data_IF_908293876110
#
_entry.id   IF_908293876110
#
_cell.length_a   1.000
_cell.length_b   1.000
_cell.length_c   1.000
_cell.angle_alpha   90.00
_cell.angle_beta   90.00
_cell.angle_gamma   90.00
#
_symmetry.space_group_name_H-M   'P 1'
#
loop_
_entity.id
_entity.type
_entity.pdbx_description
1 polymer ?
#
# COMPACT_ATOMS: atom_id res chain seq x y z
N UNK A 1 32.22 8.64 0.88
CA UNK A 1 31.53 8.00 -0.36
C UNK A 1 30.65 8.72 -1.02
N UNK A 2 31.17 8.49 -2.79
CA UNK A 2 30.88 9.04 -4.04
C UNK A 2 28.95 9.30 -3.27
N UNK A 3 28.51 10.33 -3.86
CA UNK A 3 27.66 10.65 -3.64
C UNK A 3 27.00 9.84 -5.06
N UNK A 4 25.77 9.43 -4.97
CA UNK A 4 25.30 8.92 -5.97
C UNK A 4 24.60 10.44 -7.02
N UNK A 5 24.65 9.69 -8.57
CA UNK A 5 24.12 11.19 -8.95
C UNK A 5 23.28 11.30 -9.11
N UNK A 6 22.66 12.91 -9.11
CA UNK A 6 21.60 13.14 -8.63
C UNK A 6 20.54 13.04 -9.46
N UNK A 7 19.07 12.15 -9.41
CA UNK A 7 18.22 11.66 -10.12
C UNK A 7 16.87 12.74 -10.28
N UNK A 8 15.99 12.97 -10.76
CA UNK A 8 14.70 13.22 -11.14
C UNK A 8 14.07 11.86 -11.32
N UNK A 9 13.05 12.39 -10.16
CA UNK A 9 11.83 11.42 -9.42
C UNK A 9 10.16 11.59 -10.01
N UNK A 10 9.46 10.84 -10.31
CA UNK A 10 8.05 11.16 -10.62
C UNK A 10 7.13 10.28 -9.64
N UNK A 11 6.83 10.81 -8.49
CA UNK A 11 6.05 10.28 -7.58
C UNK A 11 4.39 9.98 -7.86
N UNK A 12 3.29 9.06 -8.01
CA UNK A 12 2.35 9.55 -7.76
C UNK A 12 1.45 9.10 -7.12
N UNK A 13 0.07 9.47 -7.06
CA UNK A 13 -1.30 9.76 -5.86
C UNK A 13 -0.38 10.43 -4.77
N UNK A 14 -0.32 12.10 -5.61
CA UNK A 14 0.16 13.16 -4.33
C UNK A 14 -0.83 13.05 -3.27
N UNK A 15 -2.26 12.70 -2.87
CA UNK A 15 -2.41 13.07 -1.93
C UNK A 15 -2.37 11.88 -0.64
N UNK A 16 -1.73 11.20 -0.99
CA UNK A 16 -1.45 10.59 0.09
C UNK A 16 -0.18 10.61 1.01
N UNK A 17 -0.59 10.01 2.27
CA UNK A 17 1.24 10.42 3.04
C UNK A 17 1.96 9.54 2.93
N UNK A 18 1.71 8.18 2.11
CA UNK A 18 2.90 7.75 1.51
C UNK A 18 3.97 8.62 0.36
N UNK A 19 3.37 8.86 -0.28
CA UNK A 19 4.13 10.00 -1.08
C UNK A 19 4.64 11.09 -0.55
N UNK A 20 4.06 11.72 0.33
CA UNK A 20 4.30 13.09 0.83
C UNK A 20 5.75 12.55 1.72
N UNK A 21 6.18 11.33 1.99
CA UNK A 21 6.75 11.00 3.21
C UNK A 21 7.98 10.02 2.35
N UNK A 22 7.75 9.77 1.21
CA UNK A 22 8.33 9.07 -0.11
C UNK A 22 9.63 10.47 -0.52
N UNK A 23 8.71 11.59 -0.83
CA UNK A 23 9.19 12.40 -1.52
C UNK A 23 10.12 13.19 -0.60
N UNK A 24 9.69 13.25 1.08
CA UNK A 24 10.59 14.05 1.59
C UNK A 24 11.97 13.34 1.71
N UNK A 25 11.99 11.75 1.53
CA UNK A 25 13.05 10.46 2.05
C UNK A 25 14.25 11.29 0.53
N UNK A 26 13.18 11.41 -0.56
CA UNK A 26 14.00 11.77 -2.13
C UNK A 26 15.02 12.74 -2.10
N UNK A 27 14.02 13.77 -1.51
CA UNK A 27 14.70 15.13 -1.61
C UNK A 27 15.58 15.18 -0.66
N UNK A 28 16.08 14.55 0.85
CA UNK A 28 16.68 14.75 1.50
C UNK A 28 17.90 14.01 1.02
N UNK A 29 17.76 12.93 0.03
CA UNK A 29 18.72 12.45 -0.63
C UNK A 29 19.57 13.24 -1.83
N UNK A 30 18.80 14.10 -2.16
CA UNK A 30 19.34 15.51 -2.57
C UNK A 30 18.61 15.30 -4.06
N UNK A 31 17.79 14.28 -4.68
CA UNK A 31 16.53 14.24 -6.03
C UNK A 31 15.84 15.29 -5.97
N UNK A 32 15.34 15.69 -7.14
CA UNK A 32 14.67 16.24 -7.79
C UNK A 32 13.35 15.55 -7.64
N UNK A 33 12.06 16.26 -7.28
CA UNK A 33 11.14 15.36 -6.93
C UNK A 33 9.81 16.28 -7.70
N UNK A 34 8.87 15.38 -8.48
CA UNK A 34 7.92 15.87 -9.37
C UNK A 34 6.65 15.09 -8.99
N UNK A 35 5.69 15.30 -7.87
CA UNK A 35 4.40 14.45 -7.54
C UNK A 35 3.28 14.88 -8.28
N UNK A 36 2.62 14.02 -8.92
CA UNK A 36 1.17 13.68 -9.82
C UNK A 36 0.24 13.27 -8.99
N UNK A 37 -1.32 13.83 -9.69
CA UNK A 37 -3.02 13.23 -8.74
C UNK A 37 -3.41 13.57 -9.58
N UNK A 38 -4.83 13.41 -9.64
CA UNK A 38 -5.57 13.40 -10.63
C UNK A 38 -6.65 14.51 -9.25
N UNK A 39 -6.37 14.72 -8.61
CA UNK A 39 -6.63 16.39 -7.72
C UNK A 39 -5.83 17.17 -7.62
N UNK A 40 -6.45 18.45 -8.41
CA UNK A 40 -5.52 19.69 -8.41
C UNK A 40 -4.90 20.20 -6.53
N UNK A 41 -5.56 19.49 -5.47
CA UNK A 41 -4.72 19.60 -4.02
C UNK A 41 -4.74 18.47 -3.04
N UNK A 42 -3.46 17.85 -3.66
CA UNK A 42 -2.86 16.73 -2.90
C UNK A 42 -2.58 17.12 -1.47
N UNK A 43 -2.50 16.61 -0.15
CA UNK A 43 -0.89 16.85 1.03
C UNK A 43 0.32 17.46 0.49
N UNK A 44 0.94 16.45 -0.80
CA UNK A 44 2.61 16.53 -0.91
C UNK A 44 2.39 17.76 -1.21
N UNK A 45 1.61 18.41 -2.40
CA UNK A 45 1.31 19.38 -3.46
C UNK A 45 2.30 20.59 -2.43
N UNK A 46 1.88 21.05 -0.79
CA UNK A 46 2.16 21.43 -0.04
C UNK A 46 3.51 21.45 0.79
N UNK A 47 4.06 20.51 0.64
CA UNK A 47 5.56 20.02 1.27
C UNK A 47 6.60 20.79 0.24
N UNK A 48 7.89 21.48 1.09
CA UNK A 48 9.16 21.78 0.76
C UNK A 48 10.07 20.70 -0.18
N UNK A 49 9.38 19.64 0.23
CA UNK A 49 10.43 19.02 -0.69
C UNK A 49 9.96 17.88 -1.75
N UNK A 50 8.87 18.77 -2.88
CA UNK A 50 8.25 18.88 -3.83
C UNK A 50 8.63 19.74 -4.87
N UNK A 51 8.95 19.83 -5.88
CA UNK A 51 9.91 20.45 -6.90
C UNK A 51 8.70 21.22 -7.77
N UNK A 52 7.53 20.20 -8.13
CA UNK A 52 6.58 20.20 -9.17
C UNK A 52 5.34 19.58 -9.07
N UNK A 53 4.56 19.66 -9.14
CA UNK A 53 2.79 19.23 -8.91
C UNK A 53 1.72 19.46 -9.92
N UNK A 54 1.68 17.71 -10.86
CA UNK A 54 0.76 17.99 -11.69
C UNK A 54 -0.77 17.32 -11.06
N UNK A 55 -1.68 18.12 -11.67
CA UNK A 55 -2.83 17.61 -12.30
C UNK A 55 -2.60 16.96 -13.50
N UNK A 56 -3.35 15.51 -13.18
CA UNK A 56 -3.23 14.07 -14.27
C UNK A 56 -4.80 13.73 -14.49
N UNK A 57 -5.50 13.38 -15.60
CA UNK A 57 -6.11 12.64 -15.86
C UNK A 57 -6.34 11.14 -14.27
N UNK A 58 -7.67 10.72 -14.08
CA UNK A 58 -8.41 10.05 -12.88
C UNK A 58 -7.53 8.83 -13.60
N UNK A 59 -7.11 7.84 -12.94
CA UNK A 59 -6.43 6.16 -13.70
C UNK A 59 -7.70 5.65 -14.20
N UNK A 60 -8.40 5.52 -12.92
CA UNK A 60 -9.61 4.33 -13.20
C UNK A 60 -10.54 5.15 -13.83
N UNK A 61 -10.56 5.80 -14.33
CA UNK A 61 -11.40 6.66 -15.52
C UNK A 61 -11.28 6.39 -16.61
N UNK A 62 -9.82 7.40 -16.87
CA UNK A 62 -9.14 7.49 -18.04
C UNK A 62 -8.03 7.16 -18.12
N UNK A 63 -7.54 6.10 -18.29
CA UNK A 63 -6.38 5.14 -17.79
C UNK A 63 -5.61 5.64 -19.02
N UNK A 64 -5.68 5.35 -20.22
CA UNK A 64 -5.38 5.87 -21.35
C UNK A 64 -4.72 7.63 -21.41
N UNK A 65 -5.25 8.33 -21.17
CA UNK A 65 -5.06 9.36 -20.93
C UNK A 65 -4.38 9.26 -19.80
N UNK A 66 -4.21 9.48 -18.78
CA UNK A 66 -3.75 9.13 -17.89
C UNK A 66 -2.02 8.67 -17.82
N UNK A 67 -1.49 7.50 -18.66
CA UNK A 67 -0.69 7.64 -18.78
C UNK A 67 0.29 7.85 -20.50
N UNK A 68 -0.49 8.81 -20.95
CA UNK A 68 0.29 9.28 -21.91
C UNK A 68 0.34 10.84 -21.26
N UNK A 69 -0.42 11.57 -20.31
CA UNK A 69 0.19 12.52 -18.98
C UNK A 69 1.17 12.41 -18.71
N UNK A 70 1.20 11.43 -17.98
CA UNK A 70 2.62 10.79 -17.70
C UNK A 70 3.57 10.50 -18.42
N UNK A 71 3.62 10.01 -19.54
CA UNK A 71 4.76 9.86 -20.50
C UNK A 71 5.14 11.36 -20.95
N UNK A 72 4.09 11.96 -20.97
CA UNK A 72 4.30 13.53 -21.31
C UNK A 72 5.39 14.26 -20.23
N UNK A 73 4.75 14.44 -19.30
CA UNK A 73 5.37 14.71 -17.92
C UNK A 73 6.92 14.40 -17.83
N UNK A 74 6.79 13.38 -18.28
CA UNK A 74 8.64 12.88 -17.58
C UNK A 74 9.87 12.89 -19.04
N UNK A 75 9.02 13.14 -20.03
CA UNK A 75 9.55 13.79 -21.48
C UNK A 75 9.95 15.28 -21.11
N UNK A 76 9.06 16.42 -20.39
CA UNK A 76 8.94 17.51 -20.55
C UNK A 76 10.00 17.90 -19.37
N UNK A 77 9.93 17.34 -18.21
CA UNK A 77 10.73 17.65 -17.45
C UNK A 77 12.05 16.32 -16.67
N UNK A 78 12.31 15.78 -18.10
CA UNK A 78 13.28 14.64 -18.35
C UNK A 78 13.52 14.24 -17.06
N UNK A 79 12.59 13.14 -16.34
CA UNK A 79 12.53 12.51 -15.64
C UNK A 79 13.24 11.22 -15.83
N UNK A 80 13.89 10.50 -14.46
CA UNK A 80 14.83 9.57 -14.68
C UNK A 80 14.11 8.27 -14.30
N UNK A 81 12.85 8.36 -13.16
CA UNK A 81 12.59 7.60 -12.87
C UNK A 81 10.85 7.74 -12.20
N UNK A 82 9.85 6.82 -12.89
CA UNK A 82 8.05 7.33 -12.27
C UNK A 82 8.28 5.91 -11.01
N UNK A 83 7.66 6.84 -9.82
CA UNK A 83 7.49 5.73 -9.04
C UNK A 83 5.60 5.63 -8.78
N UNK A 84 5.23 4.45 -8.75
CA UNK A 84 3.84 4.50 -8.85
C UNK A 84 3.65 3.89 -6.94
N UNK A 85 2.75 4.37 -6.34
CA UNK A 85 2.30 4.13 -5.36
C UNK A 85 1.14 3.56 -4.49
N UNK A 86 0.29 3.32 -5.63
CA UNK A 86 -1.18 2.74 -4.88
C UNK A 86 -1.36 1.81 -6.52
N UNK A 87 -2.70 1.47 -6.87
CA UNK A 87 -3.44 1.03 -7.82
C UNK A 87 -3.10 1.06 -9.18
N UNK A 88 -2.43 2.54 -9.38
CA UNK A 88 -2.08 2.70 -10.68
C UNK A 88 -1.27 1.56 -11.06
N UNK A 89 -0.45 0.96 -10.59
CA UNK A 89 0.27 0.04 -10.94
C UNK A 89 -0.22 -0.96 -11.88
N UNK A 90 -1.10 -1.35 -11.95
CA UNK A 90 -1.48 -2.41 -12.76
C UNK A 90 -1.82 -1.63 -13.96
N UNK A 91 -2.17 -0.39 -14.03
CA UNK A 91 -2.46 0.35 -15.14
C UNK A 91 -1.57 1.02 -16.07
N UNK A 92 -0.22 1.36 -15.10
CA UNK A 92 1.08 1.79 -15.75
C UNK A 92 1.98 0.59 -16.52
N UNK A 93 1.75 -1.00 -15.64
CA UNK A 93 1.89 -1.93 -16.19
C UNK A 93 1.45 -2.18 -17.43
N UNK A 94 0.54 -1.95 -17.56
CA UNK A 94 -0.20 -2.19 -19.29
C UNK A 94 0.38 -1.38 -20.45
N UNK A 95 0.69 -0.07 -19.89
CA UNK A 95 0.88 0.72 -21.05
C UNK A 95 2.58 1.43 -20.75
N UNK A 96 3.35 0.60 -20.16
CA UNK A 96 5.23 1.02 -19.89
C UNK A 96 5.77 1.52 -21.54
N UNK A 97 5.40 0.82 -22.42
CA UNK A 97 5.89 1.10 -23.99
C UNK A 97 5.36 2.29 -24.12
N UNK A 98 4.24 3.22 -23.21
CA UNK A 98 4.22 4.89 -23.72
C UNK A 98 5.29 5.65 -23.59
N UNK A 99 6.18 5.03 -22.37
CA UNK A 99 7.40 6.32 -21.72
C UNK A 99 8.22 5.61 -22.28
N UNK A 100 8.97 6.97 -22.02
CA UNK A 100 11.00 6.72 -23.11
C UNK A 100 11.54 6.24 -22.51
N UNK A 101 12.64 5.10 -22.89
CA UNK A 101 13.52 3.86 -22.53
C UNK A 101 14.42 4.62 -21.80
N UNK A 102 14.65 5.96 -21.74
CA UNK A 102 15.78 6.82 -20.67
C UNK A 102 14.94 6.30 -19.27
N UNK A 103 13.85 6.92 -19.78
CA UNK A 103 12.58 6.61 -17.70
C UNK A 103 12.35 5.47 -17.40
N UNK A 104 12.84 4.61 -16.19
CA UNK A 104 12.48 3.68 -15.63
C UNK A 104 11.22 3.64 -15.17
N UNK A 105 10.21 3.46 -15.79
CA UNK A 105 8.93 2.72 -14.98
C UNK A 105 8.91 2.05 -14.23
N UNK A 106 8.89 2.43 -12.36
CA UNK A 106 9.77 1.21 -11.04
C UNK A 106 8.60 0.28 -10.62
N UNK A 107 8.34 -1.03 -11.68
CA UNK A 107 7.10 -1.79 -11.35
C UNK A 107 7.56 -3.01 -12.20
N UNK A 108 7.31 -4.60 -11.67
CA UNK A 108 6.73 -5.81 -12.83
C UNK A 108 6.12 -5.40 -14.09
N UNK A 109 5.75 -6.57 -14.74
CA UNK A 109 5.04 -6.30 -15.68
C UNK A 109 3.80 -6.50 -15.39
N UNK A 110 2.52 -6.84 -16.30
CA UNK A 110 1.33 -6.76 -15.76
C UNK A 110 0.86 -7.74 -14.80
N UNK A 111 1.18 -9.17 -16.14
CA UNK A 111 1.05 -10.29 -15.42
C UNK A 111 1.43 -10.77 -14.18
N UNK A 112 2.83 -10.36 -13.59
CA UNK A 112 3.23 -10.17 -12.28
C UNK A 112 2.49 -9.72 -10.90
N UNK A 113 2.40 -8.15 -11.61
CA UNK A 113 1.49 -6.68 -10.70
C UNK A 113 0.03 -7.88 -10.57
N UNK A 114 -0.61 -7.85 -11.54
CA UNK A 114 -1.93 -8.29 -11.34
C UNK A 114 -2.24 -9.61 -10.13
N UNK A 115 -1.20 -10.97 -10.66
CA UNK A 115 -1.37 -11.78 -10.34
C UNK A 115 -0.85 -11.73 -8.61
N UNK A 116 -0.09 -10.99 -8.19
CA UNK A 116 -0.12 -10.56 -6.46
C UNK A 116 -0.91 -10.19 -6.27
N UNK A 117 -1.88 -8.73 -6.89
CA UNK A 117 -2.49 -7.90 -6.03
C UNK A 117 -4.24 -8.72 -6.18
N UNK A 118 -4.19 -10.02 -7.27
CA UNK A 118 -5.26 -10.53 -7.08
C UNK A 118 -5.24 -11.29 -5.47
N UNK A 119 -6.39 -11.40 -5.14
CA UNK A 119 -6.23 -12.81 -3.50
C UNK A 119 -6.08 -14.05 -3.78
N UNK A 120 -7.38 -14.26 -4.68
CA UNK A 120 -7.17 -15.96 -5.56
C UNK A 120 -5.73 -16.19 -6.30
N UNK A 121 -5.58 -15.65 -6.86
CA UNK A 121 -4.44 -15.77 -7.84
C UNK A 121 -3.17 -15.88 -6.78
N UNK A 122 -3.01 -14.79 -6.11
CA UNK A 122 -1.80 -14.67 -5.34
C UNK A 122 -1.80 -15.95 -4.21
N UNK A 123 -3.04 -16.74 -3.79
CA UNK A 123 -3.02 -17.79 -3.11
C UNK A 123 -2.97 -19.03 -4.02
N UNK A 124 -3.23 -19.11 -5.42
CA UNK A 124 -2.84 -20.03 -5.85
C UNK A 124 -1.33 -20.42 -6.54
N UNK A 125 -0.55 -19.19 -6.49
CA UNK A 125 0.81 -18.84 -7.05
C UNK A 125 1.72 -19.46 -5.47
N UNK A 126 0.98 -19.26 -4.41
CA UNK A 126 1.97 -19.79 -3.05
C UNK A 126 1.81 -21.09 -3.57
N UNK A 127 0.88 -21.87 -3.62
CA UNK A 127 -0.06 -23.61 -3.50
C UNK A 127 1.47 -23.36 -4.84
N UNK A 128 1.47 -23.39 -5.87
CA UNK A 128 2.04 -23.55 -6.92
C UNK A 128 3.93 -23.38 -6.89
N UNK A 129 3.90 -22.65 -5.33
CA UNK A 129 5.82 -22.19 -5.01
C UNK A 129 5.90 -23.48 -3.93
N UNK A 130 4.59 -23.84 -3.27
CA UNK A 130 5.05 -25.24 -2.48
C UNK A 130 4.75 -24.67 -1.20
N UNK A 131 4.73 -23.12 -0.79
CA UNK A 131 4.75 -21.97 0.40
C UNK A 131 3.15 -22.84 1.04
N UNK A 132 3.03 -22.46 2.07
CA UNK A 132 1.90 -23.09 2.79
C UNK A 132 1.09 -21.81 2.86
N UNK A 133 -0.43 -22.14 2.34
CA UNK A 133 -1.42 -21.18 2.80
C UNK A 133 -2.59 -21.85 3.64
N UNK A 134 -3.58 -20.99 3.89
CA UNK A 134 -4.70 -21.67 4.63
C UNK A 134 -5.73 -22.32 3.70
N UNK A 135 -6.82 -22.67 4.17
CA UNK A 135 -7.91 -23.33 3.19
C UNK A 135 -8.32 -22.00 2.60
N UNK A 136 -8.55 -22.29 1.32
CA UNK A 136 -9.05 -21.07 0.04
C UNK A 136 -10.27 -21.75 -0.97
N UNK A 137 -11.45 -20.98 -1.16
CA UNK A 137 -11.76 -21.97 -2.61
C UNK A 137 -12.13 -20.10 -3.28
N UNK A 138 -12.67 -20.09 -4.57
CA UNK A 138 -13.17 -19.06 -5.38
C UNK A 138 -14.21 -19.38 -5.32
N UNK A 139 -15.26 -18.19 -5.02
CA UNK A 139 -16.89 -18.14 -5.24
C UNK A 139 -17.71 -17.73 -6.59
N UNK A 140 -16.99 -18.07 -7.56
CA UNK A 140 -18.16 -17.47 -8.65
C UNK A 140 -19.45 -17.46 -8.96
N UNK A 141 -20.09 -18.25 -8.78
CA UNK A 141 -21.55 -18.61 -8.54
C UNK A 141 -22.40 -19.36 -7.48
N UNK A 142 -23.72 -19.14 -7.53
CA UNK A 142 -24.24 -19.68 -6.32
C UNK A 142 -23.57 -21.15 -6.09
N UNK A 143 -23.84 -22.13 -7.02
CA UNK A 143 -23.43 -23.22 -7.12
C UNK A 143 -21.81 -23.44 -6.22
N UNK A 144 -20.74 -22.50 -6.72
CA UNK A 144 -19.54 -22.30 -5.73
C UNK A 144 -20.23 -22.00 -4.18
N UNK A 145 -20.87 -20.96 -3.57
CA UNK A 145 -21.14 -20.98 -2.59
C UNK A 145 -21.59 -21.76 -1.95
N UNK A 146 -22.40 -22.67 -2.31
CA UNK A 146 -23.21 -24.08 -2.38
C UNK A 146 -22.09 -25.21 -1.73
N UNK A 147 -21.28 -25.40 -3.05
CA UNK A 147 -20.04 -26.24 -2.72
C UNK A 147 -19.02 -26.04 -1.45
N UNK A 148 -19.02 -24.24 -0.81
CA UNK A 148 -17.79 -24.48 0.16
C UNK A 148 -18.17 -25.37 1.31
N UNK A 149 -16.79 -26.35 1.32
CA UNK A 149 -16.89 -26.99 2.27
C UNK A 149 -15.83 -26.33 3.26
N UNK A 150 -15.69 -25.83 4.16
CA UNK A 150 -15.65 -24.95 5.45
C UNK A 150 -15.85 -25.96 6.93
N UNK A 151 -15.32 -26.45 7.40
CA UNK A 151 -15.63 -26.46 8.96
C UNK A 151 -15.35 -25.74 10.28
N UNK A 152 -14.57 -24.47 9.61
CA UNK A 152 -14.41 -23.27 10.70
C UNK A 152 -14.95 -22.19 10.11
N UNK A 153 -14.72 -21.16 10.60
CA UNK A 153 -15.03 -19.76 10.42
C UNK A 153 -14.22 -19.51 8.73
N UNK A 154 -14.39 -18.89 7.92
CA UNK A 154 -13.89 -18.24 7.00
C UNK A 154 -14.06 -16.98 6.65
N UNK A 155 -13.27 -16.08 6.05
CA UNK A 155 -13.39 -15.13 5.40
C UNK A 155 -14.14 -14.79 4.10
N UNK A 156 -15.01 -14.26 3.91
CA UNK A 156 -15.61 -14.22 2.25
C UNK A 156 -15.10 -12.36 2.15
N UNK A 157 -14.19 -12.52 0.85
CA UNK A 157 -13.95 -11.33 0.83
C UNK A 157 -13.46 -11.37 -1.06
N UNK A 158 -13.98 -9.84 -1.79
CA UNK A 158 -13.80 -9.84 -2.87
C UNK A 158 -12.33 -9.90 -3.55
N UNK A 159 -11.64 -10.99 -4.45
CA UNK A 159 -10.67 -10.82 -4.92
C UNK A 159 -9.85 -9.13 -5.43
N UNK A 160 -10.39 -8.24 -5.87
CA UNK A 160 -9.98 -7.13 -5.70
C UNK A 160 -10.68 -6.17 -4.86
N UNK A 161 -9.94 -6.11 -3.64
CA UNK A 161 -10.64 -5.23 -2.46
C UNK A 161 -9.43 -4.35 -1.93
N UNK A 162 -9.71 -3.49 -0.78
CA UNK A 162 -8.78 -2.69 -0.20
C UNK A 162 -9.06 -2.69 1.30
N UNK A 163 -8.51 -2.23 2.00
CA UNK A 163 -8.58 -1.55 3.45
C UNK A 163 -9.27 -2.41 4.23
N UNK A 164 -9.63 -3.86 4.19
CA UNK A 164 -10.21 -4.98 4.60
C UNK A 164 -12.03 -4.90 4.22
N UNK A 165 -12.27 -3.61 3.62
CA UNK A 165 -13.65 -3.22 3.02
C UNK A 165 -14.03 -4.16 2.74
N UNK A 166 -15.54 -5.01 2.70
CA UNK A 166 -16.20 -6.02 2.37
C UNK A 166 -15.32 -7.58 3.13
N UNK A 167 -14.84 -7.52 4.10
CA UNK A 167 -14.76 -9.04 4.71
C UNK A 167 -15.21 -9.56 5.50
N UNK A 168 -15.83 -10.19 5.26
CA UNK A 168 -17.29 -10.84 5.96
C UNK A 168 -16.58 -12.03 6.71
N UNK A 169 -17.12 -12.48 8.06
CA UNK A 169 -16.51 -13.39 8.96
C UNK A 169 -17.23 -14.45 8.62
N UNK A 170 -17.65 -15.33 7.87
CA UNK A 170 -18.43 -16.67 7.56
C UNK A 170 -18.45 -17.62 8.57
N UNK A 171 -19.35 -17.84 9.54
CA UNK A 171 -19.65 -19.49 10.02
C UNK A 171 -20.10 -20.63 9.22
N UNK A 172 -19.44 -21.86 8.97
CA UNK A 172 -19.96 -22.71 8.14
C UNK A 172 -21.59 -22.70 8.47
N UNK A 173 -22.15 -23.32 7.39
CA UNK A 173 -23.74 -22.94 7.33
C UNK A 173 -24.41 -22.05 7.41
N UNK A 174 -23.76 -20.74 7.47
CA UNK A 174 -24.17 -19.64 6.98
C UNK A 174 -25.12 -19.30 6.14
N UNK A 175 -25.60 -18.71 5.50
CA UNK A 175 -26.17 -18.24 4.11
C UNK A 175 -25.93 -17.12 3.52
N UNK A 176 -25.76 -17.26 2.39
CA UNK A 176 -25.34 -16.77 1.49
C UNK A 176 -25.79 -15.81 0.41
N UNK A 177 -27.24 -15.52 0.22
CA UNK A 177 -28.24 -15.25 -0.54
C UNK A 177 -28.05 -13.74 -0.82
N UNK A 178 -26.89 -13.22 -0.19
CA UNK A 178 -26.79 -11.48 0.30
C UNK A 178 -25.59 -10.77 -0.97
N UNK A 179 -24.60 -12.61 -1.21
CA UNK A 179 -23.62 -12.19 -1.96
C UNK A 179 -24.15 -11.77 -3.53
N UNK A 180 -23.15 -10.83 -3.87
CA UNK A 180 -23.75 -10.58 -5.34
C UNK A 180 -22.86 -11.00 -6.05
N UNK A 181 -22.82 -11.92 -7.32
CA UNK A 181 -21.96 -12.28 -8.28
C UNK A 181 -21.56 -11.41 -9.26
N UNK A 182 -19.97 -11.24 -9.03
CA UNK A 182 -19.43 -10.17 -10.47
C UNK A 182 -18.45 -11.17 -10.84
N UNK A 183 -18.65 -11.53 -12.59
CA UNK A 183 -17.87 -12.40 -13.21
C UNK A 183 -16.25 -11.97 -13.07
N UNK A 184 -16.33 -10.67 -12.90
CA UNK A 184 -15.01 -9.59 -13.48
C UNK A 184 -14.15 -9.23 -11.98
N UNK A 185 -14.97 -9.86 -10.77
CA UNK A 185 -14.10 -9.94 -9.33
C UNK A 185 -14.92 -10.56 -8.44
N UNK A 186 -14.86 -11.82 -8.80
CA UNK A 186 -15.38 -13.18 -7.96
C UNK A 186 -14.54 -13.08 -6.67
N UNK A 187 -15.83 -13.55 -5.67
CA UNK A 187 -15.54 -13.67 -4.61
C UNK A 187 -14.27 -14.62 -4.06
N UNK A 188 -13.12 -14.44 -2.85
CA UNK A 188 -12.38 -15.61 -1.94
C UNK A 188 -12.77 -15.73 -0.81
N UNK A 189 -13.27 -17.45 -0.89
CA UNK A 189 -13.46 -17.48 0.46
C UNK A 189 -12.35 -17.87 1.34
N UNK A 190 -11.54 -17.70 2.46
CA UNK A 190 -10.13 -17.99 2.77
C UNK A 190 -10.79 -18.42 4.43
N UNK A 191 -10.01 -19.79 4.53
CA UNK A 191 -10.09 -19.88 6.33
C UNK A 191 -9.87 -18.65 7.31
N UNK A 192 -10.31 -18.52 8.23
CA UNK A 192 -10.21 -17.70 9.64
C UNK A 192 -9.29 -17.93 10.32
N UNK A 193 -8.18 -17.54 10.15
CA UNK A 193 -7.05 -17.82 11.30
C UNK A 193 -7.01 -16.84 12.27
N UNK A 194 -7.27 -16.86 13.44
CA UNK A 194 -6.77 -16.28 14.49
C UNK A 194 -5.50 -16.03 14.72
N UNK A 195 -4.66 -14.99 15.08
CA UNK A 195 -3.49 -14.76 15.18
C UNK A 195 -2.91 -13.74 15.59
N UNK A 196 -1.88 -13.23 16.06
CA UNK A 196 -0.95 -12.03 15.78
C UNK A 196 -0.44 -11.45 14.25
N UNK A 197 -0.72 -10.99 14.21
CA UNK A 197 -1.03 -9.74 12.75
C UNK A 197 -0.12 -8.55 11.49
N UNK A 198 0.51 -9.02 10.91
CA UNK A 198 2.01 -8.20 10.55
C UNK A 198 1.51 -7.56 9.21
N UNK A 199 1.63 -6.24 8.96
CA UNK A 199 1.76 -5.80 7.65
C UNK A 199 3.60 -5.73 7.33
N UNK A 200 3.72 -5.74 5.89
CA UNK A 200 5.29 -5.47 5.96
C UNK A 200 4.97 -4.34 4.44
N UNK A 201 6.49 -3.59 4.71
CA UNK A 201 6.71 -2.85 3.21
C UNK A 201 8.16 -3.32 2.76
N UNK A 202 8.11 -3.36 1.65
CA UNK A 202 9.27 -3.58 1.06
C UNK A 202 9.79 -2.69 -0.59
N UNK A 203 10.93 -2.45 -0.33
CA UNK A 203 11.71 -2.08 -2.32
C UNK A 203 12.09 -3.19 -2.66
N UNK A 204 11.76 -3.82 -3.73
CA UNK A 204 12.44 -4.87 -4.72
C UNK A 204 13.34 -4.82 -5.53
N UNK A 205 14.25 -4.83 -6.27
CA UNK A 205 14.68 -4.70 -7.77
C UNK A 205 14.83 -6.29 -7.73
N UNK A 206 14.35 -6.94 -9.39
CA UNK A 206 15.18 -7.82 -10.00
C UNK A 206 15.30 -9.13 -9.02
N UNK A 207 13.84 -9.17 -8.04
CA UNK A 207 13.88 -10.08 -7.35
C UNK A 207 14.82 -10.06 -5.60
N UNK A 208 15.56 -8.90 -5.81
CA UNK A 208 15.95 -8.50 -4.48
C UNK A 208 15.58 -7.75 -3.45
N UNK A 209 15.01 -8.07 -2.26
CA UNK A 209 15.10 -6.90 -1.07
C UNK A 209 16.22 -5.70 -0.91
N UNK A 210 15.82 -4.58 -1.43
CA UNK A 210 16.65 -3.71 -0.86
C UNK A 210 16.58 -2.74 0.47
N UNK A 211 15.24 -2.71 0.71
CA UNK A 211 14.59 -2.11 1.53
C UNK A 211 13.13 -3.16 2.08
N UNK A 212 13.21 -2.83 3.51
CA UNK A 212 11.96 -3.55 4.25
C UNK A 212 11.90 -3.02 5.63
N UNK A 213 10.27 -3.36 5.99
CA UNK A 213 10.12 -3.17 7.24
C UNK A 213 8.62 -3.74 7.29
N UNK A 214 8.85 -4.70 9.00
CA UNK A 214 7.85 -5.21 9.61
C UNK A 214 7.06 -4.52 10.51
N UNK A 215 5.87 -4.39 10.31
CA UNK A 215 5.03 -3.85 11.76
C UNK A 215 3.69 -3.98 12.83
N UNK A 216 3.53 -4.81 13.60
CA UNK A 216 2.34 -5.17 13.88
C UNK A 216 1.05 -4.54 13.36
N UNK A 217 -0.41 -5.03 13.16
CA UNK A 217 -1.31 -4.25 13.50
C UNK A 217 -1.97 -3.68 14.58
N UNK A 218 -1.52 -2.55 14.63
CA UNK A 218 -1.38 -1.26 16.18
C UNK A 218 -2.50 0.00 15.98
N UNK A 219 -3.38 0.62 16.87
CA UNK A 219 -4.29 1.42 16.81
C UNK A 219 -4.89 1.39 15.30
N UNK A 220 -5.64 0.21 15.34
CA UNK A 220 -6.48 0.43 13.63
C UNK A 220 -7.84 0.61 13.93
N UNK A 221 -8.16 1.06 12.86
CA UNK A 221 -10.12 1.43 12.88
C UNK A 221 -10.39 0.17 12.22
N UNK A 222 -11.59 -0.13 12.63
CA UNK A 222 -12.01 -1.32 12.44
C UNK A 222 -11.65 -2.43 12.57
N UNK A 223 -10.32 -2.54 13.10
CA UNK A 223 -9.22 -4.17 13.48
C UNK A 223 -8.45 -3.74 12.54
N UNK A 224 -8.27 -2.93 11.05
CA UNK A 224 -7.12 -3.61 10.11
C UNK A 224 -6.55 -1.76 9.66
N UNK A 225 -7.11 -0.91 9.85
CA UNK A 225 -6.56 0.38 9.30
C UNK A 225 -5.82 1.30 10.32
N UNK A 226 -4.57 0.67 10.20
CA UNK A 226 -3.47 1.25 11.48
C UNK A 226 -3.61 2.87 11.19
N UNK A 227 -3.32 3.21 12.18
CA UNK A 227 -3.48 4.75 12.74
C UNK A 227 -1.92 4.69 13.08
N UNK A 228 -0.85 4.05 13.93
CA UNK A 228 0.26 3.75 14.13
C UNK A 228 1.10 3.22 13.76
N UNK A 229 2.11 3.22 13.60
CA UNK A 229 3.24 2.27 12.89
C UNK A 229 4.35 2.24 13.74
N UNK A 230 5.01 0.69 14.07
CA UNK A 230 5.98 0.70 14.78
C UNK A 230 7.22 -0.28 13.77
N UNK A 231 8.38 -0.29 14.34
CA UNK A 231 9.15 -1.26 13.42
C UNK A 231 9.19 -2.53 13.72
N UNK A 232 9.46 -3.71 13.69
CA UNK A 232 9.66 -4.40 14.82
C UNK A 232 10.33 -5.75 13.68
N UNK A 233 11.83 -6.24 14.44
CA UNK A 233 12.43 -7.41 13.78
C UNK A 233 11.61 -8.72 13.61
N UNK A 234 11.50 -9.28 12.75
CA UNK A 234 10.97 -10.39 12.41
C UNK A 234 11.55 -11.25 11.56
N UNK A 235 12.62 -11.83 11.47
CA UNK A 235 13.31 -12.53 10.96
C UNK A 235 12.14 -13.68 9.98
N UNK A 236 11.62 -14.52 9.89
CA UNK A 236 10.78 -15.27 9.82
C UNK A 236 9.94 -14.49 8.54
N UNK A 237 9.49 -13.55 8.58
CA UNK A 237 8.79 -12.95 7.77
C UNK A 237 9.95 -12.39 6.71
N UNK A 238 10.86 -11.52 6.63
CA UNK A 238 12.04 -10.90 6.21
C UNK A 238 12.45 -12.45 5.38
N UNK A 239 12.54 -13.69 6.08
CA UNK A 239 12.64 -14.55 4.89
C UNK A 239 11.98 -15.43 3.80
N UNK A 240 10.99 -15.27 4.51
CA UNK A 240 9.59 -15.73 3.61
C UNK A 240 9.54 -14.87 2.03
N UNK A 241 9.47 -13.47 2.50
CA UNK A 241 9.04 -12.05 1.51
C UNK A 241 10.69 -12.70 0.80
N UNK A 242 12.05 -12.65 0.94
CA UNK A 242 12.78 -12.87 0.51
C UNK A 242 13.06 -14.28 -0.75
N UNK A 243 12.56 -15.58 -0.30
CA UNK A 243 12.16 -16.33 -1.19
C UNK A 243 11.11 -15.94 -2.05
N UNK A 244 9.54 -15.37 -1.85
CA UNK A 244 8.99 -15.45 -2.92
C UNK A 244 9.22 -14.09 -3.49
N UNK A 245 10.10 -12.95 -3.48
CA UNK A 245 10.55 -11.94 -4.10
C UNK A 245 11.74 -12.58 -4.97
N UNK A 246 11.88 -13.34 -4.88
CA UNK A 246 13.20 -14.12 -5.31
C UNK A 246 12.54 -14.80 -6.87
N UNK A 247 11.42 -15.80 -6.07
CA UNK A 247 10.54 -16.82 -7.17
C UNK A 247 10.46 -15.58 -8.08
N UNK A 248 9.37 -14.58 -7.94
CA UNK A 248 8.73 -13.66 -8.98
C UNK A 248 9.73 -12.88 -9.53
N UNK A 249 11.21 -13.02 -9.36
CA UNK A 249 11.62 -11.59 -10.07
C UNK A 249 11.25 -10.11 -9.88
N UNK A 250 10.96 -10.39 -8.57
CA UNK A 250 9.56 -8.96 -8.72
C UNK A 250 10.67 -7.27 -8.35
N UNK A 251 10.03 -6.31 -9.44
CA UNK A 251 10.87 -5.21 -9.01
C UNK A 251 9.43 -4.35 -8.55
N UNK A 252 10.06 -3.43 -7.84
CA UNK A 252 8.90 -2.44 -7.54
C UNK A 252 9.22 -2.29 -5.98
N UNK A 253 7.60 -1.90 -5.43
CA UNK A 253 7.28 -1.36 -3.94
C UNK A 253 6.49 -2.36 -4.21
N UNK A 254 6.52 -3.06 -2.41
CA UNK A 254 5.30 -4.45 -1.75
C UNK A 254 5.35 -4.32 -0.23
N UNK A 255 4.13 -4.87 -0.16
CA UNK A 255 3.60 -4.85 0.96
C UNK A 255 2.90 -6.13 0.87
N UNK A 256 3.01 -7.19 2.39
CA UNK A 256 2.54 -8.85 2.60
C UNK A 256 2.38 -8.51 4.06
N UNK A 257 0.53 -8.91 3.72
CA UNK A 257 -0.13 -9.29 5.20
C UNK A 257 -0.04 -10.37 5.91
N UNK A 258 0.65 -10.84 7.08
CA UNK A 258 0.58 -11.94 7.87
C UNK A 258 -0.41 -12.66 8.90
N UNK A 259 -0.38 -13.65 9.57
CA UNK A 259 -1.12 -14.17 10.24
C UNK A 259 0.04 -14.96 10.94
N UNK A 260 0.56 -14.59 12.08
CA UNK A 260 0.90 -15.80 12.80
C UNK A 260 0.18 -16.36 13.68
N UNK A 261 -0.23 -17.63 13.53
CA UNK A 261 -1.08 -18.61 14.70
C UNK A 261 0.01 -18.70 15.87
N UNK A 262 -1.43 -19.13 16.82
CA UNK A 262 -0.68 -19.60 18.36
C UNK A 262 0.85 -20.55 18.32
N UNK A 263 1.01 -21.56 17.45
CA UNK A 263 1.91 -22.25 17.27
C UNK A 263 2.94 -22.08 16.95
N UNK A 264 3.38 -20.85 16.17
CA UNK A 264 4.02 -19.83 15.36
C UNK A 264 3.99 -20.37 14.04
N UNK A 265 3.32 -20.92 13.40
CA UNK A 265 2.96 -20.96 12.05
C UNK A 265 2.20 -19.72 11.39
N UNK A 266 3.12 -19.31 10.38
CA UNK A 266 3.25 -17.95 9.77
C UNK A 266 2.31 -17.94 8.14
N UNK A 267 1.41 -17.73 8.01
CA UNK A 267 0.91 -17.22 6.64
C UNK A 267 0.39 -16.11 5.88
N UNK A 268 0.66 -16.05 4.61
CA UNK A 268 0.78 -14.81 4.12
C UNK A 268 -0.70 -14.66 3.21
N UNK A 269 -1.67 -13.86 3.78
CA UNK A 269 -3.02 -13.78 3.71
C UNK A 269 -3.37 -12.90 2.00
N UNK A 270 -2.35 -11.91 2.07
CA UNK A 270 -2.45 -10.98 0.65
C UNK A 270 -1.25 -10.69 0.28
N UNK A 271 -0.81 -10.09 -1.07
CA UNK A 271 0.27 -9.13 -1.63
C UNK A 271 -0.35 -7.46 -1.66
N UNK A 272 0.06 -6.37 -1.66
CA UNK A 272 -0.22 -5.65 -2.28
C UNK A 272 0.71 -4.95 -3.12
N UNK A 273 1.44 -5.47 -4.06
CA UNK A 273 2.26 -4.77 -5.09
C UNK A 273 2.49 -3.23 -5.51
N UNK A 274 2.00 -2.61 -4.33
CA UNK A 274 2.47 -1.27 -4.46
C UNK A 274 2.62 -1.02 -3.04
N UNK A 275 3.11 0.68 -2.82
CA UNK A 275 3.53 0.83 -1.57
C UNK A 275 2.37 0.90 -0.25
N UNK A 276 2.85 0.16 0.84
CA UNK A 276 2.62 0.32 2.24
C UNK A 276 2.73 1.21 3.71
N UNK A 277 2.13 1.20 4.43
CA UNK A 277 2.28 2.31 5.10
C UNK A 277 3.94 2.20 5.94
N UNK A 278 4.36 1.23 5.88
CA UNK A 278 5.79 0.92 6.36
C UNK A 278 6.74 1.71 5.92
N UNK A 279 6.69 2.69 4.38
CA UNK A 279 7.35 3.94 4.13
C UNK A 279 6.91 4.70 5.06
N UNK A 280 6.37 5.16 6.02
CA UNK A 280 6.65 6.04 6.63
C UNK A 280 7.21 5.75 7.96
N UNK A 281 7.46 4.76 8.19
CA UNK A 281 8.66 4.61 9.48
C UNK A 281 10.03 4.86 8.88
N UNK A 282 10.13 5.18 7.45
CA UNK A 282 11.82 5.40 7.26
C UNK A 282 12.30 7.00 7.63
N UNK A 283 13.47 7.63 7.51
CA UNK A 283 13.87 8.63 8.50
C UNK A 283 14.81 8.88 7.41
N UNK A 284 15.59 10.21 6.80
CA UNK A 284 16.33 10.91 5.58
C UNK A 284 17.66 10.09 6.23
N UNK A 285 18.04 9.22 6.97
CA UNK A 285 19.37 8.86 7.58
C UNK A 285 19.29 7.30 7.22
N UNK A 286 18.78 6.90 7.14
CA UNK A 286 18.53 5.17 6.44
C UNK A 286 18.27 5.26 5.06
N UNK A 287 18.31 6.29 4.48
CA UNK A 287 18.67 6.39 3.12
C UNK A 287 17.89 5.27 2.34
N UNK A 288 16.72 5.18 2.26
CA UNK A 288 15.96 4.08 1.22
C UNK A 288 15.93 4.49 -0.07
N UNK A 289 16.15 6.01 -1.00
CA UNK A 289 16.21 6.29 -1.97
C UNK A 289 17.65 4.93 -2.79
N UNK A 290 18.29 5.16 -2.08
CA UNK A 290 19.23 4.29 -2.28
C UNK A 290 18.83 2.74 -2.84
N UNK A 291 17.65 2.12 -2.16
CA UNK A 291 16.96 1.12 -2.40
C UNK A 291 16.04 1.00 -3.71
N UNK A 292 15.70 2.32 -4.05
CA UNK A 292 14.62 2.03 -5.76
C UNK A 292 15.94 2.48 -6.59
N UNK A 293 17.42 2.97 -6.12
CA UNK A 293 18.28 2.95 -7.26
C UNK A 293 19.15 1.71 -7.27
N UNK A 294 19.16 0.66 -6.76
CA UNK A 294 19.56 -0.47 -5.94
C UNK A 294 20.79 -0.03 -6.26
N UNK A 295 21.05 1.30 -5.31
CA UNK A 295 22.62 1.59 -4.78
C UNK A 295 22.93 1.14 -3.54
N UNK A 296 22.65 0.16 -2.95
CA UNK A 296 22.95 -0.42 -1.47
C UNK A 296 23.11 -1.90 -1.72
N UNK A 297 23.94 -2.64 -0.69
CA UNK A 297 24.45 -3.63 -1.06
C UNK A 297 23.82 -4.32 0.25
N UNK A 298 23.73 -3.61 1.73
CA UNK A 298 23.25 -4.05 2.74
C UNK A 298 21.77 -3.79 2.58
N UNK A 299 20.86 -5.15 3.34
CA UNK A 299 19.33 -3.99 3.85
C UNK A 299 18.65 -2.87 4.72
N UNK A 300 18.27 -2.33 3.70
CA UNK A 300 17.61 -0.58 4.37
C UNK A 300 16.82 -1.17 4.94
N UNK A 301 17.01 -0.70 6.59
CA UNK A 301 15.35 -1.21 7.97
C UNK A 301 15.17 -0.02 8.38
N UNK A 302 14.47 0.38 8.64
CA UNK A 302 13.77 1.73 9.96
C UNK A 302 14.99 1.78 11.00
N UNK A 303 14.71 2.78 12.17
CA UNK A 303 15.49 2.90 13.21
C UNK A 303 14.41 1.93 13.91
N UNK A 304 14.92 0.73 15.23
CA UNK A 304 14.23 -0.20 16.10
C UNK A 304 13.60 1.08 16.69
N UNK A 305 14.17 2.32 17.23
CA UNK A 305 13.02 2.73 18.19
C UNK A 305 12.29 3.73 17.22
N UNK A 306 11.58 3.61 15.84
CA UNK A 306 10.79 3.94 14.95
C UNK A 306 9.05 4.00 16.12
N UNK A 307 8.83 4.86 16.31
CA UNK A 307 7.41 5.14 16.40
C UNK A 307 6.49 6.36 15.96
N UNK A 308 5.65 6.31 14.59
CA UNK A 308 5.42 6.83 14.05
C UNK A 308 3.62 6.58 14.20
N UNK A 309 2.69 7.93 13.54
CA UNK A 309 0.83 7.73 13.56
C UNK A 309 0.75 8.79 12.45
N UNK A 310 -0.51 8.96 12.41
CA UNK A 310 -1.53 9.71 11.60
C UNK A 310 -2.00 10.40 13.03
N UNK A 311 -1.82 11.49 13.16
CA UNK A 311 -2.13 12.08 14.21
C UNK A 311 -3.63 12.53 14.42
N UNK A 312 -3.71 12.85 13.47
CA UNK A 312 -5.26 13.72 13.03
C UNK A 312 -6.11 11.92 13.14
N UNK A 313 -5.55 11.10 12.70
CA UNK A 313 -6.61 10.28 13.08
C UNK A 313 -6.66 8.97 14.16
N UNK A 314 -5.39 9.38 15.08
CA UNK A 314 -5.23 8.92 16.36
C UNK A 314 -6.05 9.64 17.40
N UNK A 315 -6.08 11.27 17.15
CA UNK A 315 -6.91 11.77 17.93
C UNK A 315 -8.95 11.64 17.82
N UNK A 316 -8.99 11.40 16.41
CA UNK A 316 -10.17 11.36 16.63
C UNK A 316 -10.49 9.83 15.84
N UNK A 317 -9.50 8.86 16.04
CA UNK A 317 -10.09 7.08 16.50
C UNK A 317 -9.61 6.31 17.07
N UNK A 318 -7.98 6.81 17.66
CA UNK A 318 -7.49 6.02 18.36
C UNK A 318 -7.73 6.22 19.64
N UNK A 319 -8.53 6.73 20.43
CA UNK A 319 -8.75 6.06 21.80
C UNK A 319 -10.13 5.66 21.86
N UNK A 320 -10.68 4.93 20.88
CA UNK A 320 -11.87 4.14 21.13
C UNK A 320 -11.37 2.89 21.14
N UNK A 321 -12.69 2.11 22.05
CA UNK A 321 -12.51 0.39 22.64
C UNK A 321 -11.46 -0.17 21.48
N UNK A 322 -12.31 -0.25 20.39
CA UNK A 322 -11.76 -1.01 18.84
C UNK A 322 -10.45 -0.70 18.28
N UNK A 323 -10.10 0.41 18.23
CA UNK A 323 -8.69 1.16 17.98
C UNK A 323 -7.74 0.28 19.10
N UNK A 324 -7.71 0.27 20.43
CA UNK A 324 -6.97 0.72 21.29
C UNK A 324 -6.67 -0.72 21.74
N UNK A 325 -7.25 -1.48 21.29
CA UNK A 325 -6.98 -3.05 21.73
C UNK A 325 -6.69 -3.52 22.44
N UNK A 326 -7.09 -3.17 24.07
CA UNK A 326 -6.72 -3.25 24.90
C UNK A 326 -6.45 -2.38 26.07
N UNK A 327 -5.39 -1.52 25.01
CA UNK A 327 -4.38 -0.39 26.02
C UNK A 327 -5.59 0.40 26.27
N UNK A 328 -5.09 0.73 27.65
CA UNK A 328 -5.52 1.80 28.59
C UNK A 328 -5.35 3.08 28.47
N UNK A 329 -6.27 3.90 28.55
CA UNK A 329 -6.20 5.35 28.62
C UNK A 329 -5.42 6.44 28.77
N UNK A 330 -4.71 5.61 29.91
CA UNK A 330 -2.99 6.02 30.27
C UNK A 330 -2.12 5.87 29.29
N UNK A 331 -1.72 4.38 28.75
CA UNK A 331 -1.57 4.05 27.20
C UNK A 331 -1.53 4.98 26.16
N UNK A 332 -2.93 5.26 25.97
CA UNK A 332 -3.22 5.60 24.85
C UNK A 332 -2.18 7.36 24.62
N UNK A 333 -2.60 7.69 25.95
CA UNK A 333 -2.23 9.19 26.05
C UNK A 333 -0.69 9.27 26.00
N UNK A 334 -0.15 8.42 26.49
CA UNK A 334 1.32 8.37 26.42
C UNK A 334 1.93 8.17 25.03
N UNK A 335 1.33 7.23 24.31
CA UNK A 335 1.89 6.54 23.09
C UNK A 335 1.50 8.12 21.93
N UNK A 336 -0.27 8.75 22.05
CA UNK A 336 0.22 9.74 21.31
C UNK A 336 0.91 11.18 21.91
N UNK A 337 1.29 11.47 22.87
CA UNK A 337 2.60 12.07 22.71
C UNK A 337 3.98 11.38 22.56
N UNK A 338 4.23 10.94 22.29
CA UNK A 338 5.52 10.07 22.58
C UNK A 338 5.53 9.90 20.85
N UNK A 339 4.51 9.67 20.20
CA UNK A 339 5.03 9.01 18.63
C UNK A 339 4.81 10.24 17.82
N UNK A 340 5.54 10.16 16.43
CA UNK A 340 5.83 11.25 15.71
C UNK A 340 4.95 11.12 14.49
N UNK A 341 4.29 12.60 14.26
CA UNK A 341 3.39 12.42 13.15
C UNK A 341 3.82 12.68 11.71
N UNK A 342 3.22 11.39 11.16
CA UNK A 342 4.10 11.29 9.77
C UNK A 342 3.79 12.87 9.01
N UNK A 343 2.36 13.60 8.92
CA UNK A 343 2.47 14.86 8.67
C UNK A 343 3.22 15.89 8.96
N UNK A 344 2.89 16.24 10.11
CA UNK A 344 3.76 17.49 10.29
C UNK A 344 5.18 17.25 10.91
N UNK A 345 6.11 17.53 9.80
CA UNK A 345 7.75 16.88 10.17
C UNK A 345 8.25 18.44 10.26
N UNK A 346 9.04 18.91 11.23
CA UNK A 346 10.01 20.00 11.49
C UNK A 346 10.42 20.59 10.23
N UNK A 347 10.72 21.88 9.62
CA UNK A 347 11.44 21.80 8.35
C UNK A 347 9.85 21.49 7.21
N UNK A 348 9.37 20.66 7.13
CA UNK A 348 8.32 21.21 6.08
C UNK A 348 6.76 20.89 6.91
N UNK A 349 6.27 22.04 7.76
CA UNK A 349 5.25 21.99 8.26
C UNK A 349 4.27 22.37 7.44
N UNK A 350 3.85 22.69 6.33
CA UNK A 350 2.63 23.07 5.18
C UNK A 350 1.68 21.94 4.68
N UNK A 351 2.61 20.58 4.39
CA UNK A 351 1.64 19.80 4.85
C UNK A 351 0.40 19.63 5.88
N UNK A 352 0.78 19.49 7.23
CA UNK A 352 0.02 19.57 8.24
C UNK A 352 -0.85 21.09 8.03
N UNK A 353 -0.30 21.78 8.12
CA UNK A 353 -1.16 22.96 7.92
C UNK A 353 -2.34 22.94 6.83
N UNK A 354 -2.07 22.64 5.72
CA UNK A 354 -2.91 22.72 5.02
C UNK A 354 -3.92 21.28 4.48
N UNK A 355 -3.52 20.78 5.60
CA UNK A 355 -4.55 19.13 5.86
C UNK A 355 -5.82 19.42 5.05
N UNK A 356 -6.73 20.53 6.26
CA UNK A 356 -7.62 20.55 6.02
C UNK A 356 -8.20 21.22 4.51
N UNK A 357 -7.78 22.04 3.78
CA UNK A 357 -7.55 22.02 2.59
C UNK A 357 -7.84 21.57 1.44
N UNK A 358 -6.76 20.30 1.83
CA UNK A 358 -6.42 19.37 0.93
C UNK A 358 -7.99 18.23 1.59
N UNK A 359 -8.35 18.12 2.25
CA UNK A 359 -9.70 16.77 2.30
C UNK A 359 -10.57 17.60 2.58
N UNK A 360 -10.47 19.06 2.41
CA UNK A 360 -12.12 19.94 1.57
C UNK A 360 -12.20 19.33 0.42
N UNK A 361 -10.95 19.78 -0.66
CA UNK A 361 -11.08 18.71 -1.66
C UNK A 361 -12.02 17.29 -2.01
N UNK A 362 -11.36 16.32 -0.98
CA UNK A 362 -11.96 15.25 -1.18
C UNK A 362 -12.99 15.30 -0.66
N UNK A 363 -13.38 15.91 0.43
CA UNK A 363 -15.03 16.01 0.73
C UNK A 363 -15.84 16.26 -0.28
N UNK A 364 -15.35 17.26 -1.20
CA UNK A 364 -16.16 18.07 -2.17
C UNK A 364 -16.41 16.61 -3.09
N UNK A 365 -15.71 16.21 -3.35
CA UNK A 365 -15.70 14.84 -4.24
C UNK A 365 -16.65 13.63 -3.49
N UNK A 366 -16.13 13.30 -2.24
CA UNK A 366 -17.28 12.38 -1.61
C UNK A 366 -18.76 13.03 -1.84
N UNK A 367 -18.87 14.06 -1.11
CA UNK A 367 -20.29 14.43 -1.53
C UNK A 367 -21.09 14.34 -3.47
N UNK A 368 -20.08 14.65 -4.21
CA UNK A 368 -20.56 14.62 -5.63
C UNK A 368 -20.90 12.99 -5.71
N UNK A 369 -20.44 12.32 -5.71
CA UNK A 369 -20.18 10.89 -5.78
C UNK A 369 -20.83 9.88 -4.66
N UNK A 370 -21.62 10.84 -3.73
CA UNK A 370 -21.99 10.29 -2.66
C UNK A 370 -21.51 9.06 -1.70
N UNK A 371 -20.19 9.25 -1.89
CA UNK A 371 -19.12 8.08 -1.06
C UNK A 371 -18.44 7.93 0.00
N UNK A 372 -18.13 7.37 1.25
CA UNK A 372 -17.47 8.00 2.20
C UNK A 372 -16.18 8.51 1.97
N UNK A 373 -15.56 8.98 3.10
CA UNK A 373 -14.26 9.58 3.18
C UNK A 373 -13.07 8.55 2.28
N UNK A 374 -13.20 7.70 3.15
CA UNK A 374 -12.31 6.65 2.86
C UNK A 374 -12.29 6.21 1.13
N UNK A 375 -13.73 6.02 0.91
CA UNK A 375 -14.19 5.35 -0.60
C UNK A 375 -13.66 6.98 -1.87
N UNK A 376 -14.02 8.05 -1.02
CA UNK A 376 -13.62 9.40 -1.97
C UNK A 376 -12.45 9.64 -2.26
N UNK A 377 -11.71 9.34 -0.98
CA UNK A 377 -10.18 8.82 -1.06
C UNK A 377 -9.39 8.66 -2.11
N UNK A 378 -9.75 7.56 -2.95
CA UNK A 378 -9.70 6.33 -3.65
C UNK A 378 -10.11 6.39 -5.08
N UNK A 379 -11.60 6.51 -4.88
CA UNK A 379 -12.34 6.44 -5.83
C UNK A 379 -12.11 6.87 -7.08
N UNK A 380 -10.94 7.08 -7.72
CA UNK A 380 -10.70 7.61 -9.03
C UNK A 380 -9.34 7.23 -9.48
N UNK A 381 -8.58 6.48 -7.88
CA UNK A 381 -7.42 5.89 -8.83
C UNK A 381 -7.47 4.34 -8.20
N UNK A 382 -8.68 3.51 -8.32
CA UNK A 382 -8.60 2.12 -7.52
C UNK A 382 -8.94 1.45 -8.81
N UNK A 383 -8.27 0.22 -9.33
CA UNK A 383 -8.58 -0.61 -10.04
C UNK A 383 -9.16 -1.92 -10.13
N UNK A 384 -9.84 -2.06 -10.47
CA UNK A 384 -10.71 -3.36 -10.07
C UNK A 384 -10.92 -4.52 -11.01
N UNK A 385 -9.39 -4.76 -11.92
CA UNK A 385 -9.27 -6.02 -12.23
C UNK A 385 -9.79 -5.81 -14.10
N UNK A 386 -10.31 -4.52 -14.34
CA UNK A 386 -10.52 -4.42 -15.66
C UNK A 386 -9.53 -4.43 -16.79
N UNK A 387 -9.04 -4.93 -17.73
CA UNK A 387 -8.26 -5.00 -18.85
C UNK A 387 -8.24 -3.22 -19.82
N UNK A 388 -7.67 -2.61 -20.01
CA UNK A 388 -7.73 -1.42 -20.76
C UNK A 388 -6.91 -1.57 -21.49
#
# INVERSE_FOLDING_TARGET
MATSPKKHVLITFGRSFLTLNLARLMSAAGHRVTVVDSIPIGVSRFSNSVDAFHKVPPPKFEPRDYCRELARIVVDEKVDMVIPIHEETDILSMMVGLFPAECEVFLSDFDTENKLHNKYDFQRELVSLGIPTLKFAVVEGPDDAAALDFDVPFALKQCYSRGSQKVHKITPGENLDWVEYDPTNPWLAQEWLEGKRYCTYSVCRDGKVNAHATYPVSYAIGGSSCLSFSSIEHQPILDWITEFVAAQRFTGQAGFDFIEGADGSLYCIECNPRSTSGIMMFRPHNDVPAAFFGHNDDLIVPDSDVDRMIGLGMLLYGWTKASRQGRSMRQFWKDFRSYEDVIFERGDIKPGVMLPVAYASILRDCRRYHVGLAEGFMHDHEWDGHPI
#
